data_IF_347050574002
#
_entry.id   IF_347050574002
#
_cell.length_a   1.000
_cell.length_b   1.000
_cell.length_c   1.000
_cell.angle_alpha   90.00
_cell.angle_beta   90.00
_cell.angle_gamma   90.00
#
_symmetry.space_group_name_H-M   'P 1'
#
loop_
_entity.id
_entity.type
_entity.pdbx_description
1 polymer ?
#
# COMPACT_ATOMS: atom_id res chain seq x y z
N UNK A 1 -16.97 -8.31 -7.39
CA UNK A 1 -15.84 -6.96 -6.81
C UNK A 1 -14.83 -7.55 -5.19
N UNK A 2 -13.15 -7.91 -5.47
CA UNK A 2 -12.79 -8.62 -4.15
C UNK A 2 -12.36 -7.13 -3.18
N UNK A 3 -12.95 -8.04 -1.73
CA UNK A 3 -12.23 -7.02 -0.67
C UNK A 3 -11.67 -7.55 0.04
N UNK A 4 -10.55 -7.58 0.55
CA UNK A 4 -9.38 -8.34 1.50
C UNK A 4 -9.42 -7.50 2.48
N UNK A 5 -9.73 -8.10 3.57
CA UNK A 5 -9.15 -7.33 4.82
C UNK A 5 -8.09 -7.86 5.67
N UNK A 6 -7.12 -6.82 5.98
CA UNK A 6 -6.18 -6.75 6.54
C UNK A 6 -6.00 -6.13 7.18
N UNK A 7 -4.90 -6.34 8.61
CA UNK A 7 -4.44 -5.49 9.27
C UNK A 7 -3.01 -5.71 9.68
N UNK A 8 -2.21 -4.43 10.08
CA UNK A 8 -1.18 -4.58 10.17
C UNK A 8 -0.26 -3.78 11.76
N UNK A 9 -0.30 -5.09 12.48
CA UNK A 9 0.29 -3.99 14.13
C UNK A 9 1.78 -3.70 13.53
N UNK A 10 1.80 -2.58 14.29
CA UNK A 10 3.14 -2.11 14.35
C UNK A 10 3.70 -1.75 15.69
N UNK A 11 5.12 -1.65 16.41
CA UNK A 11 5.20 -0.67 17.70
C UNK A 11 4.59 0.54 17.49
N UNK A 12 4.77 1.69 18.74
CA UNK A 12 4.22 2.74 18.83
C UNK A 12 6.08 3.48 18.58
N UNK A 13 6.39 4.03 17.37
CA UNK A 13 7.48 4.53 17.23
C UNK A 13 7.57 5.77 15.75
N UNK A 14 8.21 6.48 15.71
CA UNK A 14 9.08 7.68 14.48
C UNK A 14 9.56 6.05 13.31
N UNK A 15 8.71 5.87 11.99
CA UNK A 15 9.54 5.05 10.84
C UNK A 15 9.53 6.06 9.59
N UNK A 16 10.27 5.53 8.82
CA UNK A 16 10.42 5.93 7.29
C UNK A 16 8.62 6.11 6.88
N UNK A 17 8.47 6.40 5.69
CA UNK A 17 7.50 6.65 4.92
C UNK A 17 8.16 5.09 3.88
N UNK A 18 9.48 4.71 3.59
CA UNK A 18 9.68 3.92 2.44
C UNK A 18 9.39 2.67 3.48
N UNK A 19 10.44 2.86 5.13
CA UNK A 19 9.52 1.55 5.74
C UNK A 19 8.08 1.13 5.69
N UNK A 20 7.21 2.26 5.86
CA UNK A 20 5.54 1.65 5.91
C UNK A 20 5.38 1.25 4.52
N UNK A 21 5.77 2.35 3.63
CA UNK A 21 5.44 1.50 2.05
C UNK A 21 5.38 0.11 1.83
N UNK A 22 6.89 -0.52 2.60
CA UNK A 22 7.18 -1.53 2.32
C UNK A 22 5.95 -2.71 3.19
N UNK A 23 6.04 -2.49 4.32
CA UNK A 23 5.13 -3.13 5.13
C UNK A 23 3.61 -3.10 4.29
N UNK A 24 2.69 -1.88 4.02
CA UNK A 24 1.83 -2.18 4.13
C UNK A 24 1.54 -2.81 1.93
N UNK A 25 2.55 -2.48 1.00
CA UNK A 25 3.00 -3.13 -0.08
C UNK A 25 3.23 -4.90 -0.19
N UNK A 26 3.77 -5.04 1.27
CA UNK A 26 3.94 -6.71 1.71
C UNK A 26 2.65 -7.04 1.89
N UNK A 27 1.92 -6.54 2.86
CA UNK A 27 0.55 -6.93 3.35
C UNK A 27 -0.28 -7.17 1.96
N UNK A 28 -0.39 -6.19 1.06
CA UNK A 28 -0.74 -6.55 -0.59
C UNK A 28 -0.18 -7.59 -1.07
N UNK A 29 0.61 -7.69 -1.51
CA UNK A 29 1.00 -9.42 -1.94
C UNK A 29 0.72 -10.27 -1.40
N UNK A 30 0.43 -10.49 -0.08
CA UNK A 30 -0.27 -11.76 0.58
C UNK A 30 -1.42 -11.68 -0.10
N UNK A 31 -2.06 -11.22 -0.88
CA UNK A 31 -3.56 -11.19 -1.58
C UNK A 31 -3.18 -11.17 -3.36
N UNK A 32 -1.90 -11.16 -4.09
CA UNK A 32 -1.92 -11.67 -5.09
C UNK A 32 -1.70 -10.00 -6.19
N UNK A 33 -1.76 -8.55 -4.91
CA UNK A 33 -1.23 -7.54 -5.55
C UNK A 33 0.44 -7.68 -6.55
N UNK A 34 0.96 -7.36 -7.17
CA UNK A 34 1.67 -7.86 -7.97
C UNK A 34 2.35 -8.93 -8.94
N UNK A 35 1.12 -10.24 -8.43
CA UNK A 35 1.35 -11.27 -9.02
C UNK A 35 1.13 -10.89 -10.55
N UNK A 36 1.52 -11.77 -11.18
CA UNK A 36 1.49 -11.95 -12.83
C UNK A 36 2.03 -10.74 -13.46
N UNK A 37 1.53 -10.67 -15.12
CA UNK A 37 2.27 -10.27 -15.53
C UNK A 37 1.62 -8.27 -15.80
N UNK A 38 0.90 -7.92 -15.29
CA UNK A 38 0.10 -6.68 -15.60
C UNK A 38 0.39 -6.26 -13.72
N UNK A 39 1.08 -4.92 -14.13
CA UNK A 39 1.13 -3.99 -13.10
C UNK A 39 -0.67 -3.62 -13.14
N UNK A 40 -0.62 -3.26 -11.35
CA UNK A 40 -1.88 -2.22 -9.91
C UNK A 40 -1.80 -1.54 -10.72
N UNK A 41 -3.04 -0.82 -10.97
CA UNK A 41 -3.33 0.58 -10.89
C UNK A 41 -4.13 0.65 -9.93
N UNK A 42 -4.33 2.58 -9.49
CA UNK A 42 -4.52 2.57 -8.26
C UNK A 42 -3.59 3.39 -7.18
N UNK A 43 -4.35 3.51 -5.94
CA UNK A 43 -3.59 4.10 -5.29
C UNK A 43 -3.72 3.17 -3.67
N UNK A 44 -3.01 3.28 -2.93
CA UNK A 44 -2.80 3.11 -1.29
C UNK A 44 -2.90 4.63 -0.45
N UNK A 45 -3.79 4.43 0.36
CA UNK A 45 -3.67 5.86 0.76
C UNK A 45 -3.57 5.55 2.63
N UNK A 46 -2.29 6.02 3.30
CA UNK A 46 -2.02 6.59 4.84
C UNK A 46 -2.77 7.50 5.20
N UNK A 47 -3.90 7.08 5.52
CA UNK A 47 -4.65 8.10 6.37
C UNK A 47 -3.95 8.66 7.74
N UNK A 48 -3.78 10.06 8.16
CA UNK A 48 -3.98 10.26 9.71
C UNK A 48 -4.83 10.24 10.26
N UNK A 49 -5.42 10.59 11.91
CA UNK A 49 -5.73 11.18 12.76
C UNK A 49 -6.55 12.41 12.14
N UNK A 50 -5.37 13.17 11.99
CA UNK A 50 -5.56 14.70 12.07
C UNK A 50 -5.71 15.19 9.92
N UNK A 51 -6.41 14.25 9.78
CA UNK A 51 -6.92 14.27 8.50
C UNK A 51 -5.92 14.15 7.57
N UNK A 52 -4.71 13.98 7.39
CA UNK A 52 -3.28 13.87 6.57
C UNK A 52 -3.19 12.81 5.77
N UNK A 53 -2.40 12.94 4.85
CA UNK A 53 -2.23 11.58 3.96
C UNK A 53 -0.79 11.42 3.38
N UNK A 54 -0.66 10.04 3.03
CA UNK A 54 -0.04 9.82 2.31
C UNK A 54 -0.07 8.82 1.42
N UNK A 55 -0.10 9.46 0.09
CA UNK A 55 -0.40 8.32 -1.28
C UNK A 55 0.73 7.79 -1.98
N UNK A 56 0.21 6.49 -1.64
CA UNK A 56 1.54 5.50 -2.46
C UNK A 56 0.79 4.80 -4.26
N UNK A 57 1.37 5.21 -5.22
CA UNK A 57 0.48 4.65 -6.33
C UNK A 57 1.08 3.37 -6.60
N UNK A 58 0.11 2.39 -6.78
CA UNK A 58 0.30 1.01 -6.92
C UNK A 58 1.74 0.33 -7.80
N UNK A 59 1.52 1.53 -9.47
CA UNK A 59 2.11 0.96 -10.49
C UNK A 59 3.30 1.17 -10.80
N UNK A 60 4.23 1.70 -9.61
CA UNK A 60 5.26 2.11 -9.55
C UNK A 60 5.70 2.21 -7.96
N UNK A 61 7.39 2.56 -7.97
CA UNK A 61 7.90 2.28 -6.51
C UNK A 61 7.38 4.17 -6.25
N UNK A 62 7.62 3.81 -4.40
CA UNK A 62 8.35 4.91 -3.97
C UNK A 62 9.30 5.73 -4.62
N UNK A 63 9.01 7.43 -4.48
CA UNK A 63 9.51 8.57 -4.84
C UNK A 63 11.24 8.51 -4.06
N UNK A 64 12.13 8.48 -4.62
CA UNK A 64 13.44 8.72 -3.50
C UNK A 64 13.54 10.06 -2.43
N UNK A 65 12.90 10.71 -3.16
CA UNK A 65 12.61 12.25 -1.99
C UNK A 65 11.79 11.87 -1.12
N UNK A 66 11.14 10.95 -0.89
CA UNK A 66 9.76 10.95 0.12
C UNK A 66 10.59 9.42 1.01
N UNK A 67 11.42 8.81 0.82
CA UNK A 67 11.43 7.82 1.53
C UNK A 67 12.19 8.53 3.05
N UNK A 68 12.47 9.28 3.22
CA UNK A 68 13.23 9.62 4.34
C UNK A 68 11.95 10.61 4.90
N UNK A 69 10.95 10.73 4.89
CA UNK A 69 9.71 11.49 5.33
C UNK A 69 9.71 10.19 7.06
N UNK A 70 9.54 11.53 7.69
CA UNK A 70 9.06 11.09 8.92
C UNK A 70 7.48 11.07 9.51
N UNK A 71 7.24 9.22 9.91
CA UNK A 71 5.58 9.61 10.38
C UNK A 71 5.76 8.43 11.36
N UNK A 72 5.16 9.11 12.82
CA UNK A 72 4.71 8.78 14.02
C UNK A 72 3.82 7.46 13.39
N UNK A 73 3.95 5.90 13.84
CA UNK A 73 2.60 5.20 13.43
C UNK A 73 1.67 5.67 14.03
N UNK A 74 1.57 5.89 15.41
CA UNK A 74 0.62 6.17 16.41
C UNK A 74 -0.49 7.37 15.91
N UNK A 75 0.00 8.01 14.99
CA UNK A 75 -0.32 8.72 13.71
C UNK A 75 -1.67 8.34 12.79
N UNK A 76 -1.42 6.91 12.62
CA UNK A 76 -2.20 6.43 11.94
C UNK A 76 -3.33 5.88 12.05
N UNK A 77 -4.52 6.57 11.06
CA UNK A 77 -5.72 6.47 11.50
C UNK A 77 -6.25 4.82 10.82
N UNK A 78 -6.01 4.49 9.63
CA UNK A 78 -6.26 3.48 8.75
C UNK A 78 -5.47 3.78 7.46
N UNK A 79 -5.00 2.66 6.78
CA UNK A 79 -5.13 2.58 5.30
C UNK A 79 -6.20 1.83 4.44
N UNK A 80 -6.51 2.93 3.23
CA UNK A 80 -7.69 2.77 2.79
C UNK A 80 -6.90 2.32 1.19
N UNK A 81 -7.60 1.42 0.42
CA UNK A 81 -6.86 1.53 -0.88
C UNK A 81 -8.37 1.36 -2.43
N UNK A 82 -7.67 1.41 -3.22
CA UNK A 82 -8.90 1.38 -4.69
C UNK A 82 -7.88 0.71 -5.58
N UNK A 83 -7.63 -0.65 -5.82
CA UNK A 83 -6.76 -1.25 -6.40
C UNK A 83 -7.37 -1.67 -7.37
N UNK A 84 -6.87 -1.67 -8.78
CA UNK A 84 -7.52 -2.40 -10.17
C UNK A 84 -6.51 -2.92 -10.81
N UNK A 85 -6.66 -4.10 -10.54
CA UNK A 85 -5.67 -5.26 -11.70
C UNK A 85 -6.61 -5.64 -12.77
N UNK A 86 -6.33 -4.98 -14.38
CA UNK A 86 -6.84 -5.88 -15.32
C UNK A 86 -6.27 -7.13 -15.57
N UNK A 87 -7.11 -8.09 -15.68
CA UNK A 87 -6.99 -9.87 -15.67
C UNK A 87 -7.79 -10.00 -16.86
N UNK A 88 -7.43 -10.65 -17.74
CA UNK A 88 -8.24 -11.83 -18.14
C UNK A 88 -6.69 -12.78 -18.60
N UNK A 89 -5.94 -12.78 -17.88
CA UNK A 89 -4.98 -13.89 -17.88
C UNK A 89 -5.34 -15.59 -17.69
N UNK A 90 -6.18 -15.54 -17.93
CA UNK A 90 -6.70 -17.33 -17.89
C UNK A 90 -7.91 -16.44 -19.51
N UNK A 91 -7.60 -17.57 -20.60
CA UNK A 91 -7.82 -18.71 -20.74
C UNK A 91 -6.57 -19.35 -21.75
N UNK A 92 -5.83 -20.06 -21.30
CA UNK A 92 -5.17 -21.19 -21.72
C UNK A 92 -5.17 -22.66 -20.98
N UNK A 93 -6.59 -23.23 -21.80
CA UNK A 93 -6.60 -24.87 -22.13
C UNK A 93 -6.70 -25.45 -23.32
#
# INVERSE_FOLDING_TARGET
MYTPKRNITLNKEVVTLKELDHIIRFAHISYGLYMGEHLPKGNIVINTKNGGKYTLESHKELQKDRENVKIKTDDIKNVTFELVKRVNDIEQV
#
